data_IF_261190314013
#
_entry.id   IF_261190314013
#
_cell.length_a   1.000
_cell.length_b   1.000
_cell.length_c   1.000
_cell.angle_alpha   90.00
_cell.angle_beta   90.00
_cell.angle_gamma   90.00
#
_symmetry.space_group_name_H-M   'P 1'
#
loop_
_entity.id
_entity.type
_entity.pdbx_description
1 polymer ?
#
# COMPACT_ATOMS: atom_id res chain seq x y z
N UNK A 1 0.08 -8.30 6.76
CA UNK A 1 -1.03 -9.12 6.58
C UNK A 1 -1.93 -10.61 6.68
N UNK A 2 -0.69 -11.81 6.44
CA UNK A 2 -1.14 -13.04 6.60
C UNK A 2 -2.00 -13.15 8.25
N UNK A 3 -1.25 -12.86 9.25
CA UNK A 3 -1.40 -13.31 10.61
C UNK A 3 -3.27 -12.82 11.02
N UNK A 4 -3.19 -12.01 10.00
CA UNK A 4 -4.59 -10.97 10.38
C UNK A 4 -5.92 -11.37 9.11
N UNK A 5 -5.12 -12.14 8.45
CA UNK A 5 -5.77 -12.57 6.81
C UNK A 5 -6.50 -10.71 6.42
N UNK A 6 -5.64 -10.06 6.41
CA UNK A 6 -5.77 -8.58 5.29
C UNK A 6 -6.18 -9.01 4.41
N UNK A 7 -6.98 -8.68 3.68
CA UNK A 7 -7.35 -9.06 1.73
C UNK A 7 -6.80 -7.82 1.17
N UNK A 8 -6.60 -6.95 1.51
CA UNK A 8 -5.83 -5.36 0.84
C UNK A 8 -5.15 -4.87 1.95
N UNK A 9 -3.50 -4.33 1.64
CA UNK A 9 -2.96 -3.78 2.45
C UNK A 9 -2.63 -2.06 2.25
N UNK A 10 -2.86 -1.11 2.67
CA UNK A 10 -2.40 0.05 2.17
C UNK A 10 -0.97 0.76 3.56
N UNK A 11 -0.17 0.71 2.62
CA UNK A 11 0.75 1.29 3.79
C UNK A 11 1.03 2.97 3.59
N UNK A 12 1.26 3.56 4.32
CA UNK A 12 1.16 4.99 4.69
C UNK A 12 2.73 5.86 5.50
N UNK A 13 2.90 6.70 5.91
CA UNK A 13 3.98 7.34 6.66
C UNK A 13 5.67 6.65 5.77
N UNK A 14 5.60 7.07 4.76
CA UNK A 14 6.42 6.56 3.67
C UNK A 14 7.73 7.34 3.44
N UNK A 15 8.80 6.63 3.89
CA UNK A 15 10.13 7.56 3.67
C UNK A 15 10.32 8.20 2.17
N UNK A 16 10.97 9.16 2.29
CA UNK A 16 11.66 9.95 0.89
C UNK A 16 11.99 8.75 0.37
N UNK A 17 12.86 8.08 0.92
CA UNK A 17 14.02 6.43 0.16
C UNK A 17 13.08 6.34 -0.93
N UNK A 18 11.77 5.87 -0.41
CA UNK A 18 10.87 4.96 -1.36
C UNK A 18 10.24 5.41 -2.18
N UNK A 19 10.89 5.39 -3.32
CA UNK A 19 10.44 5.97 -4.91
C UNK A 19 8.47 5.11 -5.19
N UNK A 20 7.43 5.58 -5.15
CA UNK A 20 6.32 5.41 -4.77
C UNK A 20 5.81 4.22 -6.11
N UNK A 21 5.98 4.26 -7.47
CA UNK A 21 6.13 3.38 -8.58
C UNK A 21 6.94 2.40 -8.58
N UNK A 22 8.28 2.50 -8.32
CA UNK A 22 9.26 1.16 -8.50
C UNK A 22 8.49 0.30 -7.12
N UNK A 23 8.89 0.77 -6.00
CA UNK A 23 7.84 0.17 -4.44
C UNK A 23 6.41 -0.19 -4.99
N UNK A 24 6.03 0.08 -5.60
CA UNK A 24 4.86 -0.48 -6.14
C UNK A 24 4.89 -1.97 -6.75
N UNK A 25 5.39 -1.36 -7.90
CA UNK A 25 6.01 -2.98 -8.85
C UNK A 25 6.78 -3.51 -7.99
N UNK A 26 7.46 -3.60 -7.11
CA UNK A 26 7.95 -4.38 -6.34
C UNK A 26 6.93 -5.46 -5.08
N UNK A 27 5.66 -4.62 -4.86
CA UNK A 27 4.93 -5.01 -3.75
C UNK A 27 4.27 -6.29 -4.85
N UNK A 28 3.49 -7.07 -3.88
CA UNK A 28 2.55 -8.10 -4.17
C UNK A 28 1.24 -7.84 -4.48
N UNK A 29 0.50 -7.57 -6.05
CA UNK A 29 -0.57 -6.80 -5.76
C UNK A 29 -1.92 -6.86 -5.11
N UNK A 30 -2.13 -7.36 -3.51
CA UNK A 30 -2.94 -7.05 -2.62
C UNK A 30 -2.29 -5.89 -1.97
N UNK A 31 -0.56 -5.26 -2.11
CA UNK A 31 -0.45 -4.13 -0.98
C UNK A 31 0.23 -3.17 -2.35
N UNK A 32 -0.26 -1.72 -1.55
CA UNK A 32 0.57 -0.81 -2.22
C UNK A 32 0.53 0.55 -1.33
N UNK A 33 1.12 1.25 -1.71
CA UNK A 33 1.52 2.42 -0.89
C UNK A 33 0.36 3.64 -1.34
N UNK A 34 0.04 4.53 -0.20
CA UNK A 34 -0.68 5.24 -0.03
C UNK A 34 0.12 6.31 -0.96
N UNK A 35 -1.08 7.39 -1.59
CA UNK A 35 -0.94 8.62 -1.61
C UNK A 35 -2.08 9.51 -1.25
N UNK A 36 -1.41 10.81 -1.48
CA UNK A 36 -2.10 11.99 -1.09
C UNK A 36 -3.78 12.35 -1.83
N UNK A 37 -4.69 12.22 -1.12
CA UNK A 37 -6.04 12.52 -1.39
C UNK A 37 -6.51 10.63 -1.90
N UNK A 38 -5.28 10.15 -1.68
CA UNK A 38 -6.28 8.21 -1.77
C UNK A 38 -7.54 8.20 -1.15
N UNK A 39 -8.68 7.24 -1.83
CA UNK A 39 -10.35 7.26 -1.01
C UNK A 39 -10.31 5.74 -0.99
N UNK A 40 -10.56 5.14 -0.15
CA UNK A 40 -10.37 4.19 0.64
C UNK A 40 -12.21 3.46 0.03
N UNK A 41 -12.63 2.84 -0.82
CA UNK A 41 -14.18 2.39 -0.39
C UNK A 41 -14.28 1.13 0.89
N UNK A 42 -15.12 1.65 1.49
CA UNK A 42 -15.69 0.99 2.85
C UNK A 42 -16.33 -0.52 1.77
N UNK A 43 -16.27 -1.77 2.20
CA UNK A 43 -16.86 -3.03 2.38
C UNK A 43 -17.89 -3.44 2.97
#
# INVERSE_FOLDING_TARGET
AKKIGAKRTVFTHISHDLEHEQTNRALPDSMELAYDGMQLALR
#
